data_IF_573739878376
#
_entry.id   IF_573739878376
#
_cell.length_a   1.000
_cell.length_b   1.000
_cell.length_c   1.000
_cell.angle_alpha   90.00
_cell.angle_beta   90.00
_cell.angle_gamma   90.00
#
_symmetry.space_group_name_H-M   'P 1'
#
loop_
_entity.id
_entity.type
_entity.pdbx_description
1 polymer ?
#
# COMPACT_ATOMS: atom_id res chain seq x y z
N UNK A 1 -4.02 9.95 -10.10
CA UNK A 1 -3.55 8.45 -9.80
C UNK A 1 -4.25 7.65 -10.95
N UNK A 2 -2.85 6.65 -11.38
CA UNK A 2 -3.43 5.93 -12.57
C UNK A 2 -4.28 4.60 -12.24
N UNK A 3 -4.40 4.08 -13.41
CA UNK A 3 -4.86 3.06 -12.77
C UNK A 3 -4.18 1.89 -12.18
N UNK A 4 -3.38 1.80 -12.28
CA UNK A 4 -1.52 0.87 -12.42
C UNK A 4 -1.50 1.60 -11.06
N UNK A 5 -1.27 2.68 -10.63
CA UNK A 5 -1.08 3.20 -8.79
C UNK A 5 -2.42 2.69 -7.53
N UNK A 6 -3.43 2.93 -8.68
CA UNK A 6 -4.69 2.41 -7.83
C UNK A 6 -3.99 0.72 -7.88
N UNK A 7 -4.51 -0.17 -8.01
CA UNK A 7 -4.42 -1.82 -8.17
C UNK A 7 -3.06 -1.89 -7.38
N UNK A 8 -1.75 -0.90 -7.81
CA UNK A 8 -0.73 -0.91 -6.64
C UNK A 8 -0.97 -1.12 -5.06
N UNK A 9 -1.60 0.15 -4.77
CA UNK A 9 -1.94 0.91 -3.63
C UNK A 9 -2.79 -0.12 -2.90
N UNK A 10 -4.00 -0.75 -3.88
CA UNK A 10 -4.56 -1.98 -3.22
C UNK A 10 -3.32 -3.29 -3.13
N UNK A 11 -3.14 -3.61 -3.62
CA UNK A 11 -1.92 -4.76 -3.43
C UNK A 11 -1.23 -4.25 -2.13
N UNK A 12 -1.13 -3.61 -2.02
CA UNK A 12 0.13 -2.28 -0.30
C UNK A 12 -0.63 -3.02 0.48
N UNK A 13 -2.15 -2.47 0.52
CA UNK A 13 -3.07 -2.20 1.31
C UNK A 13 -3.46 -3.33 2.13
N UNK A 14 -3.52 -4.99 0.88
CA UNK A 14 -3.92 -5.92 1.52
C UNK A 14 -2.66 -6.85 2.07
N UNK A 15 -1.63 -6.25 2.21
CA UNK A 15 -0.27 -6.84 2.60
C UNK A 15 -0.03 -6.23 4.16
N UNK A 16 -0.38 -5.16 4.15
CA UNK A 16 -1.02 -4.45 5.70
C UNK A 16 -2.17 -4.83 6.54
N UNK A 17 -3.26 -5.25 5.77
CA UNK A 17 -4.61 -5.42 7.11
C UNK A 17 -3.94 -7.23 7.37
N UNK A 18 -2.93 -8.12 6.16
CA UNK A 18 -2.69 -9.37 6.48
C UNK A 18 -1.55 -8.87 7.92
N UNK A 19 -0.75 -8.09 7.91
CA UNK A 19 0.24 -7.81 9.11
C UNK A 19 -0.41 -7.81 10.44
N UNK A 20 -1.45 -6.50 10.20
CA UNK A 20 -2.07 -5.93 10.85
C UNK A 20 -3.47 -7.29 12.08
N UNK A 21 -4.01 -7.75 11.39
CA UNK A 21 -4.58 -8.66 11.50
C UNK A 21 -3.91 -10.10 11.88
N UNK A 22 -2.49 -10.43 11.49
CA UNK A 22 -1.74 -11.46 12.49
C UNK A 22 -1.21 -10.43 14.05
N UNK A 23 -0.99 -9.25 13.93
CA UNK A 23 -0.49 -8.74 15.41
C UNK A 23 -1.27 -9.19 16.29
N UNK A 24 -2.99 -8.86 15.76
CA UNK A 24 -4.06 -8.98 16.79
C UNK A 24 -4.26 -7.75 17.72
N UNK A 25 -3.07 -6.51 17.56
CA UNK A 25 -2.97 -5.25 18.34
C UNK A 25 -4.41 -4.59 17.81
N UNK A 26 -5.14 -4.54 16.89
CA UNK A 26 -5.77 -3.58 15.79
C UNK A 26 -6.57 -4.02 16.39
N UNK A 27 -8.01 -2.95 16.67
CA UNK A 27 -9.43 -3.47 16.17
C UNK A 27 -10.22 -3.71 15.04
N UNK A 28 -10.98 -4.75 14.57
CA UNK A 28 -11.15 -5.12 13.21
C UNK A 28 -11.58 -4.25 12.39
N UNK A 29 -12.71 -3.37 12.80
CA UNK A 29 -13.27 -2.06 11.84
C UNK A 29 -12.04 -1.01 11.66
N UNK A 30 -10.98 -0.99 12.48
CA UNK A 30 -9.97 0.07 11.69
C UNK A 30 -8.95 -0.36 10.97
N UNK A 31 -8.91 -1.69 10.91
CA UNK A 31 -7.81 -2.20 9.93
C UNK A 31 -7.84 -1.91 8.84
N UNK A 32 -9.20 -2.03 7.87
CA UNK A 32 -9.10 -1.07 6.51
C UNK A 32 -8.54 -0.09 6.29
N UNK A 33 -8.88 1.18 7.11
CA UNK A 33 -8.77 2.26 7.00
C UNK A 33 -7.12 2.49 7.23
N UNK A 34 -6.45 2.18 8.65
CA UNK A 34 -5.28 2.17 8.44
C UNK A 34 -4.47 1.17 7.48
N UNK A 35 -4.65 0.66 6.64
CA UNK A 35 -4.48 -0.31 5.86
C UNK A 35 -4.05 0.32 4.66
N UNK A 36 -4.65 0.99 4.40
CA UNK A 36 -4.79 2.48 3.43
C UNK A 36 -4.20 3.65 3.77
N UNK A 37 -3.69 4.16 4.64
CA UNK A 37 -3.00 5.21 5.52
C UNK A 37 -1.23 4.71 5.32
N UNK A 38 -1.13 3.63 5.55
CA UNK A 38 -0.17 3.05 5.59
C UNK A 38 0.57 2.14 4.19
N UNK A 39 -0.37 2.00 3.27
CA UNK A 39 -0.30 1.70 2.04
C UNK A 39 -0.08 3.26 0.78
N UNK A 40 -0.70 4.56 1.19
CA UNK A 40 -0.40 5.47 0.50
C UNK A 40 0.59 5.92 1.09
N UNK A 41 0.94 6.00 2.53
CA UNK A 41 2.49 6.98 2.54
C UNK A 41 3.75 5.56 2.56
N UNK A 42 3.56 4.37 2.12
CA UNK A 42 4.41 3.32 1.47
C UNK A 42 4.57 4.30 -0.36
N UNK A 43 3.51 4.63 -1.00
CA UNK A 43 3.37 4.58 -2.05
C UNK A 43 4.42 6.28 -2.62
N UNK A 44 4.06 6.79 -1.45
CA UNK A 44 4.44 8.58 -1.41
C UNK A 44 6.20 8.18 -1.22
N UNK A 45 6.86 7.69 -0.36
CA UNK A 45 7.98 7.43 0.35
C UNK A 45 8.83 6.21 -1.51
N UNK A 46 8.14 5.11 -1.98
CA UNK A 46 8.38 4.25 -3.01
C UNK A 46 9.06 5.48 -4.17
N UNK A 47 7.71 6.49 -4.73
CA UNK A 47 7.87 7.33 -5.66
C UNK A 47 9.13 8.40 -5.27
N UNK A 48 9.40 8.67 -4.14
CA UNK A 48 11.16 9.65 -3.13
C UNK A 48 11.87 9.10 -3.96
N UNK A 49 11.91 7.32 -3.51
CA UNK A 49 13.22 6.96 -3.38
C UNK A 49 13.83 6.12 -4.35
N UNK A 50 12.73 5.40 -4.76
CA UNK A 50 13.20 4.55 -6.71
C UNK A 50 12.43 5.47 -7.75
N UNK A 51 11.28 6.44 -7.66
CA UNK A 51 10.49 6.76 -8.95
C UNK A 51 10.04 5.95 -9.04
N UNK A 52 8.97 6.30 -10.40
CA UNK A 52 8.04 5.59 -11.15
C UNK A 52 8.80 4.09 -11.69
N UNK A 53 7.77 3.49 -11.53
CA UNK A 53 8.39 1.66 -12.14
C UNK A 53 8.40 1.88 -13.80
N UNK A 54 9.79 1.47 -14.25
CA UNK A 54 10.49 2.00 -15.45
C UNK A 54 9.34 0.99 -16.47
N UNK A 55 9.13 1.66 -17.88
CA UNK A 55 7.76 0.73 -18.42
C UNK A 55 8.58 -0.47 -19.02
N UNK A 56 7.85 -1.24 -19.42
CA UNK A 56 8.64 -2.43 -20.19
C UNK A 56 9.41 -2.05 -21.63
N UNK A 57 10.03 -3.26 -21.69
CA UNK A 57 11.82 -2.74 -22.39
C UNK A 57 11.76 -1.33 -22.69
N UNK A 58 13.42 -0.61 -21.84
CA UNK A 58 14.17 0.16 -22.41
C UNK A 58 14.43 0.19 -23.82
#
# INVERSE_FOLDING_TARGET
MTRNEHEEVESYALAVMIGLLSAGAVPPDLIPSKAFDIAEAFQREKLKRIGDKPPFDS
#
